data_IF_048191149448
#
_entry.id   IF_048191149448
#
_cell.length_a   1.000
_cell.length_b   1.000
_cell.length_c   1.000
_cell.angle_alpha   90.00
_cell.angle_beta   90.00
_cell.angle_gamma   90.00
#
_symmetry.space_group_name_H-M   'P 1'
#
loop_
_entity.id
_entity.type
_entity.pdbx_description
1 polymer ?
#
# COMPACT_ATOMS: atom_id res chain seq x y z
N UNK A 1 31.82 68.41 -6.32
CA UNK A 1 32.14 66.75 -7.06
C UNK A 1 31.43 65.90 -6.78
N UNK A 2 30.57 65.45 -7.69
CA UNK A 2 29.17 64.59 -7.09
C UNK A 2 29.42 63.40 -6.82
N UNK A 3 28.87 62.90 -5.64
CA UNK A 3 29.04 61.22 -5.72
C UNK A 3 27.81 60.42 -6.04
N UNK A 4 28.90 59.71 -6.70
CA UNK A 4 28.06 58.82 -7.38
C UNK A 4 27.45 57.70 -6.22
N UNK A 5 26.19 57.47 -6.47
CA UNK A 5 25.82 56.54 -5.53
C UNK A 5 25.42 55.16 -6.50
N UNK A 6 25.97 54.20 -5.44
CA UNK A 6 26.09 52.35 -6.42
C UNK A 6 24.64 51.96 -5.60
N UNK A 7 24.07 51.89 -6.32
CA UNK A 7 23.01 51.06 -5.70
C UNK A 7 23.20 49.73 -5.77
N UNK A 8 23.63 48.85 -4.66
CA UNK A 8 23.63 47.70 -4.30
C UNK A 8 22.23 47.20 -4.78
N UNK A 9 22.13 46.04 -6.17
CA UNK A 9 20.70 45.47 -5.88
C UNK A 9 20.95 44.27 -5.38
N UNK A 10 20.25 43.79 -3.97
CA UNK A 10 20.28 42.49 -3.44
C UNK A 10 18.94 41.68 -4.13
N UNK A 11 20.21 40.67 -5.06
CA UNK A 11 18.86 39.99 -6.02
C UNK A 11 18.76 39.06 -4.33
N UNK A 12 17.80 39.08 -4.06
CA UNK A 12 16.81 37.57 -3.21
C UNK A 12 16.79 36.67 -4.23
N UNK A 13 17.75 35.78 -3.71
CA UNK A 13 17.84 34.47 -4.04
C UNK A 13 16.61 33.85 -3.39
N UNK A 14 15.55 33.62 -4.85
CA UNK A 14 14.11 32.53 -4.04
C UNK A 14 14.86 31.30 -4.19
N UNK A 15 15.25 30.53 -3.06
CA UNK A 15 15.39 29.17 -3.01
C UNK A 15 13.97 28.80 -3.06
N UNK A 16 13.88 28.24 -4.44
CA UNK A 16 12.56 26.82 -3.94
C UNK A 16 12.74 26.01 -3.26
N UNK A 17 12.14 26.44 -1.81
CA UNK A 17 12.04 25.15 -0.85
C UNK A 17 11.50 24.07 -1.67
N UNK A 18 12.35 23.08 -1.81
CA UNK A 18 11.48 21.55 -1.83
C UNK A 18 10.76 20.97 -0.94
N UNK A 19 9.86 21.29 -1.28
CA UNK A 19 8.81 20.85 -0.13
C UNK A 19 9.37 19.33 0.10
N UNK A 20 9.85 18.75 1.49
CA UNK A 20 9.94 17.25 1.72
C UNK A 20 9.43 17.17 3.28
N UNK A 21 9.21 16.29 3.55
CA UNK A 21 9.23 15.81 5.01
C UNK A 21 9.85 16.69 5.91
N UNK A 22 10.25 17.22 7.14
CA UNK A 22 10.94 16.91 7.97
C UNK A 22 11.84 15.91 8.42
N UNK A 23 12.99 15.94 8.70
CA UNK A 23 13.98 14.70 9.04
C UNK A 23 14.41 15.16 10.71
N UNK A 24 14.17 14.05 11.24
CA UNK A 24 14.75 14.78 12.45
C UNK A 24 15.90 15.06 12.77
N UNK A 25 16.71 15.49 13.42
CA UNK A 25 18.03 14.95 13.98
C UNK A 25 18.54 14.27 14.66
N UNK A 26 19.59 13.95 14.93
CA UNK A 26 20.11 12.64 15.37
C UNK A 26 19.40 12.52 16.85
N UNK A 27 18.67 11.12 16.66
CA UNK A 27 17.73 10.56 17.64
C UNK A 27 18.57 9.16 17.92
N UNK A 28 18.73 8.80 19.28
CA UNK A 28 19.87 7.56 19.98
C UNK A 28 18.51 6.14 19.95
N UNK A 29 18.65 5.70 19.42
CA UNK A 29 17.65 4.38 19.59
C UNK A 29 18.37 3.20 20.03
N UNK A 30 19.65 2.98 20.72
CA UNK A 30 20.86 1.95 20.83
C UNK A 30 20.71 1.62 22.54
N UNK A 31 19.93 2.72 23.19
CA UNK A 31 19.62 2.23 24.73
C UNK A 31 18.41 1.29 24.60
N UNK A 32 17.84 0.99 23.84
CA UNK A 32 16.27 0.08 24.27
C UNK A 32 14.97 1.00 23.49
N UNK A 33 15.51 1.66 23.38
CA UNK A 33 14.17 2.97 22.70
C UNK A 33 14.10 2.91 21.06
N UNK A 34 14.26 1.10 20.80
CA UNK A 34 14.17 1.01 19.31
C UNK A 34 12.70 0.44 18.64
N UNK A 35 12.21 0.47 17.50
CA UNK A 35 11.09 -0.01 17.20
C UNK A 35 11.73 -1.63 16.52
N UNK A 36 10.79 -3.06 17.03
CA UNK A 36 11.82 -3.91 16.12
C UNK A 36 10.94 -4.79 15.31
N UNK A 37 9.35 -4.09 15.29
CA UNK A 37 8.46 -4.69 14.15
C UNK A 37 7.53 -3.79 14.34
N UNK A 38 6.80 -3.56 13.16
CA UNK A 38 5.94 -2.72 12.56
C UNK A 38 5.02 -3.94 12.18
N UNK A 39 3.44 -3.67 12.24
CA UNK A 39 2.52 -4.87 11.65
C UNK A 39 1.50 -3.59 11.42
N UNK A 40 0.90 -3.36 10.06
CA UNK A 40 -0.12 -2.32 9.96
C UNK A 40 -1.00 -2.90 8.72
N UNK A 41 -2.06 -2.98 8.46
CA UNK A 41 -2.81 -3.55 7.13
C UNK A 41 -1.96 -3.83 5.53
N UNK A 42 -1.04 -5.11 5.89
CA UNK A 42 -0.68 -5.71 5.17
C UNK A 42 1.09 -5.32 5.57
N UNK A 43 1.53 -4.16 6.28
CA UNK A 43 2.53 -4.32 6.28
C UNK A 43 3.30 -5.32 7.52
N UNK A 44 4.01 -5.54 7.36
CA UNK A 44 5.43 -6.17 8.28
C UNK A 44 6.43 -6.72 8.49
N UNK A 45 7.00 -5.54 9.18
CA UNK A 45 8.65 -4.83 8.89
C UNK A 45 9.48 -5.29 10.00
N UNK A 46 10.09 -6.17 10.36
CA UNK A 46 11.20 -6.46 11.30
C UNK A 46 12.54 -5.00 10.67
N UNK A 47 12.64 -4.21 11.95
CA UNK A 47 13.72 -3.68 11.70
C UNK A 47 14.60 -3.79 13.39
N UNK A 48 15.96 -2.85 13.14
CA UNK A 48 16.60 -2.81 13.99
C UNK A 48 16.85 -1.53 13.94
N UNK A 49 17.71 -0.73 15.25
CA UNK A 49 17.96 0.73 15.58
C UNK A 49 18.18 1.34 14.04
N UNK A 50 17.53 2.19 13.70
CA UNK A 50 18.40 2.98 12.60
C UNK A 50 19.40 3.64 13.11
N UNK A 51 20.24 3.75 11.81
CA UNK A 51 21.13 4.96 11.50
C UNK A 51 20.79 6.03 12.17
N UNK A 52 21.13 6.40 13.68
CA UNK A 52 20.81 8.24 13.60
C UNK A 52 19.32 8.14 13.77
N UNK A 53 18.66 7.08 14.65
CA UNK A 53 17.29 6.73 14.74
C UNK A 53 16.08 6.96 13.81
N UNK A 54 16.53 7.11 12.56
CA UNK A 54 15.53 7.51 11.52
C UNK A 54 15.47 6.35 10.41
N UNK A 55 14.81 5.58 9.97
CA UNK A 55 14.34 4.80 8.79
C UNK A 55 13.18 5.17 8.03
N UNK A 56 13.98 5.17 6.99
CA UNK A 56 13.08 5.23 5.74
C UNK A 56 12.74 4.26 4.89
N UNK A 57 11.61 3.20 5.04
CA UNK A 57 11.09 1.97 4.23
C UNK A 57 9.98 2.84 3.60
N UNK A 58 9.95 3.60 2.72
CA UNK A 58 8.90 3.94 2.02
C UNK A 58 9.13 3.10 0.40
N UNK A 59 11.08 3.29 0.47
CA UNK A 59 11.03 2.56 -1.12
C UNK A 59 11.04 0.85 -1.05
N UNK A 60 11.12 0.30 0.34
CA UNK A 60 11.92 -1.00 0.69
C UNK A 60 10.69 -1.56 1.20
N UNK A 61 9.66 -0.89 1.64
CA UNK A 61 8.21 -2.00 2.35
C UNK A 61 6.75 -1.55 1.39
N UNK A 62 6.24 -2.83 0.75
CA UNK A 62 4.76 -2.77 0.46
C UNK A 62 3.82 -1.77 1.10
N UNK A 63 3.69 -0.87 0.76
CA UNK A 63 2.46 -0.03 1.58
C UNK A 63 1.07 -0.60 2.36
N UNK A 64 1.05 -0.17 3.26
CA UNK A 64 -0.28 -0.57 4.22
C UNK A 64 -1.46 0.02 3.16
N UNK A 65 -2.21 -0.97 2.80
CA UNK A 65 -3.47 -1.21 1.99
C UNK A 65 -4.76 -0.59 3.08
N UNK A 66 -5.28 0.28 3.06
CA UNK A 66 -6.53 1.01 3.47
C UNK A 66 -7.71 1.09 2.89
N UNK A 67 -8.95 1.53 3.46
CA UNK A 67 -10.21 1.50 3.03
C UNK A 67 -10.73 3.25 3.78
N UNK A 68 -11.23 4.03 2.92
CA UNK A 68 -11.52 5.00 3.78
C UNK A 68 -12.94 4.55 4.82
N UNK A 69 -12.68 5.15 6.02
CA UNK A 69 -13.52 4.95 7.20
C UNK A 69 -13.60 3.64 7.75
N UNK A 70 -12.70 2.39 7.00
CA UNK A 70 -12.46 1.41 8.17
C UNK A 70 -11.37 1.94 9.10
N UNK A 71 -11.51 0.73 9.89
CA UNK A 71 -10.77 0.67 11.34
C UNK A 71 -9.90 -0.35 11.26
N UNK A 72 -8.18 -0.45 10.84
CA UNK A 72 -7.11 -1.38 11.22
C UNK A 72 -6.47 -1.39 12.65
N UNK A 73 -6.40 -2.79 13.09
CA UNK A 73 -5.25 -2.84 14.09
C UNK A 73 -3.75 -3.01 13.41
N UNK A 74 -3.27 -1.43 14.39
CA UNK A 74 -1.67 -1.72 14.45
C UNK A 74 -1.27 -2.50 15.62
N UNK A 75 0.00 -3.12 15.17
CA UNK A 75 0.83 -3.50 16.50
C UNK A 75 2.27 -3.58 16.17
N UNK A 76 3.00 -3.38 16.99
CA UNK A 76 4.19 -2.64 17.28
C UNK A 76 5.40 -3.48 18.26
N UNK A 77 6.37 -4.21 18.25
CA UNK A 77 7.13 -4.82 19.35
C UNK A 77 8.44 -3.76 19.19
N UNK A 78 8.37 -3.61 20.37
CA UNK A 78 8.88 -1.99 20.88
C UNK A 78 10.04 -2.58 22.18
N UNK A 79 11.55 -1.95 22.19
CA UNK A 79 12.35 -2.09 23.23
C UNK A 79 12.01 -1.81 25.03
N UNK A 80 13.20 -2.25 25.61
CA UNK A 80 12.86 -1.89 26.75
C UNK A 80 13.51 -0.68 27.15
N UNK A 81 13.65 0.57 26.63
CA UNK A 81 14.52 1.51 26.96
C UNK A 81 14.40 2.34 28.12
N UNK A 82 12.88 3.00 28.43
CA UNK A 82 12.55 3.24 29.60
C UNK A 82 10.79 2.95 29.77
N UNK A 83 10.31 3.99 29.17
CA UNK A 83 8.99 4.22 29.16
C UNK A 83 8.77 4.60 27.83
N UNK A 84 8.19 3.79 27.09
CA UNK A 84 8.24 4.27 25.60
C UNK A 84 6.79 5.08 24.99
N UNK A 85 6.80 6.03 24.81
CA UNK A 85 5.65 6.15 24.00
C UNK A 85 5.65 6.14 22.46
N UNK A 86 4.33 5.76 21.49
CA UNK A 86 4.49 6.31 20.25
C UNK A 86 3.54 6.92 19.87
N UNK A 87 3.55 7.85 18.74
CA UNK A 87 2.63 8.56 17.84
C UNK A 87 3.02 8.20 16.81
N UNK A 88 1.79 7.98 15.82
CA UNK A 88 1.63 8.05 14.74
C UNK A 88 1.29 8.85 13.83
N UNK A 89 1.83 9.55 12.56
CA UNK A 89 0.91 10.08 11.79
C UNK A 89 0.50 9.93 10.28
N UNK A 90 -0.44 9.91 9.50
CA UNK A 90 -0.45 9.79 8.02
C UNK A 90 -0.76 10.75 7.49
N UNK A 91 0.07 11.61 6.83
CA UNK A 91 -0.65 12.86 6.15
C UNK A 91 -1.29 12.52 5.02
N UNK A 92 -2.53 12.99 5.33
CA UNK A 92 -3.99 12.52 4.00
C UNK A 92 -4.20 13.58 3.59
N UNK A 93 -4.00 14.44 3.69
CA UNK A 93 -3.93 15.88 2.66
C UNK A 93 -2.73 16.04 1.47
N UNK A 94 -1.72 14.95 1.60
CA UNK A 94 -0.09 14.98 1.13
C UNK A 94 0.38 16.54 1.20
N UNK A 95 0.12 17.33 1.56
CA UNK A 95 1.02 18.58 2.10
C UNK A 95 2.60 18.41 2.38
N UNK A 96 3.09 17.46 2.45
CA UNK A 96 4.38 17.10 3.04
C UNK A 96 4.84 17.51 4.57
N UNK A 97 3.33 17.72 5.21
CA UNK A 97 3.93 17.97 6.64
C UNK A 97 3.05 17.23 7.60
N UNK A 98 3.05 17.26 8.41
CA UNK A 98 2.37 15.77 9.42
C UNK A 98 1.48 17.01 10.99
N UNK A 99 0.10 17.17 10.46
CA UNK A 99 -0.34 18.08 11.15
C UNK A 99 -0.82 17.36 12.53
N UNK A 100 -1.75 18.20 13.38
CA UNK A 100 -2.05 17.68 14.54
C UNK A 100 -3.25 16.78 14.51
N UNK A 101 -3.97 17.44 13.73
CA UNK A 101 -5.28 16.50 12.76
C UNK A 101 -5.22 14.96 12.50
N UNK A 102 -4.00 14.79 12.12
CA UNK A 102 -3.23 13.33 11.42
C UNK A 102 -2.07 12.70 12.34
N UNK A 103 -2.88 12.85 13.40
CA UNK A 103 -1.45 11.81 14.68
C UNK A 103 -3.00 10.98 14.98
N UNK A 104 -2.25 9.92 15.83
CA UNK A 104 -2.90 8.92 16.64
C UNK A 104 -1.83 9.05 17.83
N UNK A 105 -1.99 8.61 18.50
CA UNK A 105 -2.18 8.27 19.83
C UNK A 105 -1.51 6.78 20.45
N UNK A 106 -0.47 5.70 20.24
CA UNK A 106 -0.62 4.20 19.84
C UNK A 106 -0.05 3.60 21.18
N UNK A 107 0.88 4.27 21.73
CA UNK A 107 1.37 3.38 22.59
C UNK A 107 1.62 4.02 24.41
N UNK A 108 0.77 3.96 24.93
CA UNK A 108 0.59 4.44 26.50
C UNK A 108 2.06 4.40 27.42
N UNK A 109 3.05 4.30 27.27
CA UNK A 109 3.75 3.86 27.89
C UNK A 109 4.28 3.00 28.79
N UNK A 110 5.11 1.63 28.58
CA UNK A 110 5.94 0.58 29.43
C UNK A 110 7.18 0.41 28.52
N UNK A 111 7.87 -0.65 29.18
CA UNK A 111 8.72 -0.86 29.70
C UNK A 111 9.58 -1.96 28.15
N UNK A 112 8.89 -1.91 27.04
CA UNK A 112 8.54 -2.82 25.94
C UNK A 112 7.76 -3.65 25.73
N UNK A 113 7.82 -4.44 24.77
CA UNK A 113 7.23 -5.48 24.23
C UNK A 113 5.78 -5.54 23.23
N UNK A 114 4.97 -6.19 23.06
CA UNK A 114 4.37 -5.96 21.74
C UNK A 114 2.85 -5.42 21.84
N UNK A 115 2.94 -4.26 21.70
CA UNK A 115 1.66 -2.94 21.51
C UNK A 115 0.63 -3.14 20.56
N UNK A 116 -0.37 -2.84 20.40
CA UNK A 116 -1.92 -3.16 19.54
C UNK A 116 -2.47 -1.34 20.16
N UNK A 117 -2.83 -1.25 18.82
CA UNK A 117 -3.87 0.29 18.48
C UNK A 117 -4.99 0.04 17.22
N UNK A 118 -5.57 0.71 17.70
CA UNK A 118 -6.21 1.04 16.75
C UNK A 118 -6.63 1.99 15.80
N UNK A 119 -6.54 2.37 14.49
CA UNK A 119 -6.34 3.25 13.67
C UNK A 119 -7.16 3.29 12.89
N UNK A 120 -8.45 4.34 12.86
CA UNK A 120 -9.51 4.67 11.89
C UNK A 120 -9.25 5.79 11.01
N UNK A 121 -8.94 5.61 9.61
CA UNK A 121 -9.18 5.94 8.44
C UNK A 121 -10.12 7.14 8.10
N UNK A 122 -9.96 8.63 8.16
CA UNK A 122 -11.31 8.97 7.77
C UNK A 122 -12.02 8.96 6.64
N UNK A 123 -12.98 8.65 6.54
CA UNK A 123 -14.21 8.54 5.51
C UNK A 123 -14.05 9.64 4.58
N UNK A 124 -13.44 10.24 4.52
CA UNK A 124 -13.10 11.55 3.31
C UNK A 124 -12.14 11.94 3.01
N UNK A 125 -11.41 11.20 3.14
CA UNK A 125 -9.84 10.57 2.48
C UNK A 125 -9.63 10.21 1.03
N UNK A 126 -9.03 10.86 -0.06
CA UNK A 126 -9.23 10.54 -1.19
C UNK A 126 -8.64 9.54 -1.26
N UNK A 127 -8.96 8.22 -2.37
CA UNK A 127 -7.85 7.46 -3.06
C UNK A 127 -6.32 8.21 -3.34
N UNK A 128 -5.50 7.17 -2.74
CA UNK A 128 -3.93 7.89 -2.46
C UNK A 128 -3.25 7.13 -2.23
N UNK A 129 -1.83 7.46 -2.02
CA UNK A 129 -0.76 7.17 -1.67
C UNK A 129 0.15 8.29 -0.60
N UNK A 130 0.17 7.70 0.48
CA UNK A 130 0.09 9.01 1.98
C UNK A 130 1.41 8.14 2.96
N UNK A 131 1.69 9.31 3.33
CA UNK A 131 3.23 9.17 3.82
C UNK A 131 2.31 8.82 5.13
N UNK A 132 2.81 7.21 5.97
CA UNK A 132 2.76 7.34 7.58
C UNK A 132 4.23 7.34 8.32
N UNK A 133 4.31 8.51 9.43
CA UNK A 133 5.48 8.41 9.96
C UNK A 133 5.25 7.70 11.60
N UNK A 134 6.24 6.87 11.66
CA UNK A 134 5.75 6.66 13.54
C UNK A 134 6.67 7.30 14.44
N UNK A 135 6.94 7.57 15.51
CA UNK A 135 7.51 7.78 16.40
C UNK A 135 7.55 7.39 17.56
N UNK A 136 8.80 6.77 17.83
CA UNK A 136 8.42 6.31 19.25
C UNK A 136 9.77 7.22 19.73
N UNK A 137 9.37 8.06 21.26
CA UNK A 137 10.50 8.02 22.03
C UNK A 137 10.17 7.94 23.61
N UNK A 138 11.42 7.69 24.11
CA UNK A 138 11.36 7.34 25.84
C UNK A 138 10.72 8.89 26.35
N UNK A 139 10.13 8.40 27.18
CA UNK A 139 9.48 9.58 28.08
C UNK A 139 9.32 9.23 29.50
N UNK A 140 9.22 9.75 30.30
CA UNK A 140 9.01 9.73 31.74
C UNK A 140 7.70 9.13 31.94
N UNK A 141 7.08 8.16 32.79
CA UNK A 141 6.35 7.53 33.41
C UNK A 141 4.91 8.46 32.99
N UNK A 142 4.50 9.84 33.27
CA UNK A 142 3.81 10.90 33.02
C UNK A 142 4.31 11.86 32.01
N UNK A 143 5.18 11.16 30.96
CA UNK A 143 5.51 11.66 29.83
C UNK A 143 4.26 12.09 28.95
N UNK A 144 4.49 13.10 28.20
CA UNK A 144 2.99 12.95 26.95
C UNK A 144 3.67 12.03 25.75
N UNK A 145 3.09 11.87 24.85
CA UNK A 145 3.48 11.11 23.36
C UNK A 145 4.20 12.11 22.97
N UNK A 146 5.05 11.57 21.75
CA UNK A 146 5.13 12.90 21.34
C UNK A 146 4.65 13.45 19.99
N UNK A 147 4.67 15.00 20.21
CA UNK A 147 3.79 15.82 19.93
C UNK A 147 4.37 16.58 18.27
N UNK A 148 5.73 16.55 18.43
CA UNK A 148 6.12 17.04 16.97
C UNK A 148 6.94 16.22 16.32
N UNK A 149 6.09 15.54 15.44
CA UNK A 149 6.99 14.97 14.04
C UNK A 149 8.64 15.10 13.60
N UNK A 150 8.94 16.64 13.61
CA UNK A 150 10.08 16.49 13.27
C UNK A 150 11.55 17.01 13.77
N UNK A 151 11.09 16.92 15.17
CA UNK A 151 12.27 16.83 16.02
C UNK A 151 13.06 17.69 15.80
N UNK A 152 12.87 19.45 16.51
CA UNK A 152 14.24 20.22 16.12
C UNK A 152 14.42 20.49 17.36
N UNK A 153 14.85 19.88 18.56
CA UNK A 153 15.58 19.73 19.71
C UNK A 153 17.28 19.69 19.56
N UNK A 154 17.85 20.71 20.07
CA UNK A 154 19.15 20.66 20.30
C UNK A 154 19.75 19.60 21.19
N UNK A 155 18.79 19.10 21.61
CA UNK A 155 19.57 17.81 22.88
C UNK A 155 19.30 16.24 22.00
N UNK A 156 20.19 15.77 23.00
CA UNK A 156 19.98 13.79 22.57
C UNK A 156 18.65 13.26 22.92
N UNK A 157 17.90 13.13 22.17
CA UNK A 157 16.54 12.76 22.13
C UNK A 157 16.38 10.55 21.76
N UNK A 158 15.89 10.16 22.69
CA UNK A 158 16.00 8.63 22.89
C UNK A 158 14.84 8.60 22.11
N UNK A 159 15.15 7.44 21.08
CA UNK A 159 13.97 6.98 20.44
C UNK A 159 14.23 6.63 18.98
N UNK A 160 13.28 6.51 17.76
CA UNK A 160 13.71 6.13 17.03
C UNK A 160 12.16 6.70 15.69
N UNK A 161 12.52 6.59 14.81
CA UNK A 161 11.25 7.03 13.79
C UNK A 161 11.92 6.27 12.73
N UNK A 162 10.43 5.83 12.47
CA UNK A 162 10.25 5.08 10.86
C UNK A 162 9.29 5.73 9.42
N UNK A 163 9.14 5.86 8.85
CA UNK A 163 8.42 6.34 7.86
C UNK A 163 8.21 5.26 6.53
N UNK A 164 6.77 4.87 6.07
CA UNK A 164 6.15 3.98 5.69
C UNK A 164 5.36 4.55 4.60
N UNK A 165 4.27 3.61 3.54
CA UNK A 165 3.25 4.34 2.54
C UNK A 165 1.94 3.70 3.58
N UNK A 166 1.55 4.14 3.28
CA UNK A 166 0.05 3.98 2.96
C UNK A 166 -0.48 4.07 2.11
N UNK A 167 -1.91 2.87 1.01
CA UNK A 167 -2.89 3.14 0.46
C UNK A 167 -3.82 3.59 0.53
N UNK A 168 -3.88 4.69 0.54
CA UNK A 168 -5.79 4.63 0.53
C UNK A 168 -6.41 3.87 -0.34
N UNK A 169 -7.37 3.52 -0.39
CA UNK A 169 -8.27 3.26 -1.67
C UNK A 169 -9.28 2.08 -1.35
N UNK A 170 -10.45 1.83 -2.38
CA UNK A 170 -11.14 0.84 -2.21
C UNK A 170 -10.67 -0.26 -2.73
N UNK A 171 -10.34 -1.19 -1.89
CA UNK A 171 -9.69 -2.63 -2.84
C UNK A 171 -10.70 -3.30 -3.65
N UNK A 172 -10.46 -2.96 -4.81
CA UNK A 172 -11.41 -3.27 -5.77
C UNK A 172 -11.03 -4.48 -6.33
N UNK A 173 -12.68 -5.28 -6.13
CA UNK A 173 -12.52 -6.74 -6.79
C UNK A 173 -12.55 -6.41 -8.73
N UNK A 174 -13.01 -4.93 -8.87
CA UNK A 174 -12.17 -5.17 -10.41
C UNK A 174 -11.01 -5.70 -10.67
N UNK A 175 -10.00 -5.87 -9.70
CA UNK A 175 -8.97 -6.28 -10.52
C UNK A 175 -8.55 -7.90 -10.68
N UNK A 176 -9.31 -8.46 -9.70
CA UNK A 176 -10.45 -9.55 -9.94
C UNK A 176 -11.04 -9.92 -11.12
N UNK A 177 -11.42 -8.99 -11.73
CA UNK A 177 -12.65 -8.96 -13.17
C UNK A 177 -11.88 -8.96 -14.30
N UNK A 178 -10.64 -8.03 -13.88
CA UNK A 178 -9.75 -7.56 -15.04
C UNK A 178 -8.61 -8.63 -15.59
N UNK A 179 -8.58 -9.68 -14.91
CA UNK A 179 -7.84 -10.84 -15.05
C UNK A 179 -8.34 -12.45 -15.37
N UNK A 180 -9.86 -11.80 -15.39
CA UNK A 180 -10.71 -13.20 -15.51
C UNK A 180 -11.39 -12.59 -17.15
N UNK A 181 -11.47 -14.05 -17.94
CA UNK A 181 -11.67 -14.22 -19.27
C UNK A 181 -13.27 -14.53 -18.84
N UNK A 182 -14.82 -14.48 -19.25
CA UNK A 182 -15.78 -14.50 -19.33
C UNK A 182 -16.38 -15.01 -20.34
N UNK A 183 -17.34 -16.58 -20.08
CA UNK A 183 -17.78 -17.38 -21.50
C UNK A 183 -19.32 -17.49 -21.02
N UNK A 184 -20.01 -16.51 -22.10
CA UNK A 184 -21.40 -16.95 -22.38
C UNK A 184 -22.17 -16.70 -23.83
N UNK A 185 -23.26 -17.08 -23.50
CA UNK A 185 -23.96 -17.80 -22.58
C UNK A 185 -23.41 -19.19 -21.74
N UNK A 186 -23.78 -19.05 -20.62
CA UNK A 186 -24.06 -20.39 -20.02
C UNK A 186 -25.03 -20.72 -19.13
N UNK A 187 -25.72 -21.99 -19.53
CA UNK A 187 -25.84 -22.81 -20.60
C UNK A 187 -25.77 -21.90 -22.02
N UNK A 188 -24.71 -22.86 -23.02
CA UNK A 188 -24.99 -22.92 -24.34
C UNK A 188 -26.09 -23.80 -24.78
N UNK A 189 -26.85 -23.38 -25.95
CA UNK A 189 -27.49 -24.07 -26.97
C UNK A 189 -26.53 -24.21 -28.46
N UNK A 190 -26.64 -23.17 -28.88
CA UNK A 190 -25.37 -23.32 -30.51
C UNK A 190 -24.20 -23.08 -30.09
N UNK A 191 -24.36 -21.39 -29.87
CA UNK A 191 -22.77 -20.65 -29.82
C UNK A 191 -22.62 -20.05 -28.55
N UNK A 192 -21.34 -20.15 -28.16
CA UNK A 192 -21.02 -18.81 -26.93
C UNK A 192 -19.91 -17.99 -27.31
N UNK A 193 -19.87 -17.02 -26.68
CA UNK A 193 -18.74 -15.94 -26.85
C UNK A 193 -17.72 -15.77 -25.70
N UNK A 194 -16.80 -15.35 -25.55
CA UNK A 194 -15.51 -15.03 -24.60
C UNK A 194 -15.30 -13.78 -24.59
N UNK A 195 -15.15 -13.03 -23.54
CA UNK A 195 -15.14 -11.84 -23.07
C UNK A 195 -13.69 -11.90 -22.79
N UNK A 196 -12.46 -11.84 -23.30
CA UNK A 196 -11.07 -11.87 -23.26
C UNK A 196 -10.69 -10.88 -21.80
N UNK A 197 -10.16 -11.47 -21.07
CA UNK A 197 -9.46 -10.69 -20.28
C UNK A 197 -8.37 -9.63 -20.54
N UNK A 198 -7.71 -8.80 -19.95
CA UNK A 198 -6.50 -7.77 -20.61
C UNK A 198 -5.38 -8.41 -20.46
N UNK A 199 -5.49 -9.33 -20.32
CA UNK A 199 -3.75 -10.59 -20.16
C UNK A 199 -3.73 -11.15 -21.27
N UNK A 200 -5.01 -11.03 -22.08
CA UNK A 200 -4.82 -11.98 -23.56
C UNK A 200 -4.32 -11.16 -24.18
N UNK A 201 -3.52 -11.48 -25.36
CA UNK A 201 -3.46 -10.81 -26.83
C UNK A 201 -4.33 -11.46 -27.45
N UNK A 202 -5.73 -10.61 -27.58
CA UNK A 202 -6.73 -10.70 -28.48
C UNK A 202 -6.27 -11.23 -30.13
N UNK A 203 -5.42 -11.00 -30.53
CA UNK A 203 -5.05 -11.19 -32.44
C UNK A 203 -4.42 -13.06 -31.90
N UNK A 204 -4.17 -13.12 -31.38
CA UNK A 204 -3.06 -14.81 -31.30
C UNK A 204 -3.85 -16.10 -30.31
N UNK A 205 -5.24 -15.46 -30.08
CA UNK A 205 -5.79 -16.44 -29.38
C UNK A 205 -6.19 -17.35 -29.51
N UNK A 206 -6.32 -19.31 -29.05
CA UNK A 206 -6.73 -20.17 -29.40
C UNK A 206 -7.59 -20.74 -28.44
N UNK A 207 -9.22 -20.99 -28.93
CA UNK A 207 -9.65 -21.97 -28.12
C UNK A 207 -10.28 -23.55 -27.99
N UNK A 208 -9.91 -23.88 -26.98
CA UNK A 208 -10.07 -25.42 -26.77
C UNK A 208 -11.15 -25.75 -26.10
N UNK A 209 -12.47 -26.76 -26.65
CA UNK A 209 -13.39 -27.00 -25.84
C UNK A 209 -12.67 -28.76 -25.58
N UNK A 210 -12.74 -29.12 -24.41
CA UNK A 210 -12.78 -30.74 -23.81
C UNK A 210 -13.88 -31.08 -23.04
N UNK A 211 -14.23 -32.64 -22.96
CA UNK A 211 -14.90 -33.28 -22.42
C UNK A 211 -14.56 -33.31 -21.00
N UNK A 212 -15.34 -33.97 -20.05
CA UNK A 212 -14.82 -34.57 -18.47
C UNK A 212 -13.83 -35.59 -18.68
N UNK A 213 -13.59 -36.15 -19.85
CA UNK A 213 -12.91 -37.08 -20.05
C UNK A 213 -11.82 -36.91 -20.30
N UNK A 214 -10.97 -35.47 -20.85
CA UNK A 214 -10.11 -34.57 -21.29
C UNK A 214 -9.89 -34.70 -22.57
N UNK A 215 -11.04 -35.09 -23.46
CA UNK A 215 -10.51 -35.43 -24.53
C UNK A 215 -11.19 -34.00 -25.54
N UNK A 216 -9.85 -33.51 -25.95
CA UNK A 216 -10.60 -32.73 -27.22
C UNK A 216 -11.75 -32.24 -27.86
N UNK A 217 -12.73 -32.21 -28.25
CA UNK A 217 -13.76 -32.15 -29.09
C UNK A 217 -13.89 -31.36 -29.76
N UNK A 218 -13.68 -30.12 -29.79
CA UNK A 218 -13.28 -28.97 -30.96
C UNK A 218 -12.09 -27.64 -30.68
N UNK A 219 -11.43 -27.29 -31.09
CA UNK A 219 -10.48 -26.52 -31.60
C UNK A 219 -11.24 -24.74 -32.69
N UNK A 220 -10.33 -23.55 -31.96
CA UNK A 220 -10.83 -22.50 -33.15
C UNK A 220 -9.93 -21.44 -32.84
N UNK A 221 -9.52 -20.85 -33.67
CA UNK A 221 -8.95 -19.54 -33.67
C UNK A 221 -9.40 -18.59 -32.97
N UNK A 222 -8.93 -17.37 -33.28
CA UNK A 222 -9.77 -16.10 -32.94
C UNK A 222 -11.26 -15.84 -33.29
N UNK A 223 -11.96 -15.93 -32.65
CA UNK A 223 -13.46 -15.38 -33.26
C UNK A 223 -14.13 -14.96 -32.40
N UNK A 224 -15.50 -14.06 -32.60
CA UNK A 224 -16.00 -13.72 -31.85
C UNK A 224 -18.23 -14.16 -31.55
N UNK A 225 -17.56 -15.46 -32.09
CA UNK A 225 -18.38 -16.66 -31.85
C UNK A 225 -18.14 -17.91 -31.79
N UNK A 226 -18.08 -18.80 -30.99
CA UNK A 226 -17.41 -20.37 -31.05
C UNK A 226 -18.77 -21.46 -30.95
N UNK A 227 -19.19 -21.77 -32.50
CA UNK A 227 -20.41 -22.78 -32.53
C UNK A 227 -20.12 -24.22 -31.77
N UNK A 228 -20.95 -25.08 -30.62
CA UNK A 228 -20.67 -25.57 -30.56
C UNK A 228 -22.45 -26.45 -30.83
N UNK A 229 -22.99 -26.36 -31.63
CA UNK A 229 -24.98 -27.01 -31.58
C UNK A 229 -24.29 -28.47 -32.08
N UNK A 230 -23.42 -28.67 -32.40
CA UNK A 230 -23.22 -30.64 -32.67
C UNK A 230 -22.62 -31.36 -31.92
N UNK A 231 -22.58 -31.12 -30.09
CA UNK A 231 -22.02 -31.34 -29.04
C UNK A 231 -23.06 -32.00 -28.58
N UNK A 232 -22.93 -32.85 -27.81
CA UNK A 232 -24.28 -33.82 -27.02
C UNK A 232 -24.29 -32.97 -25.89
N UNK A 233 -25.91 -33.18 -25.13
CA UNK A 233 -25.68 -31.83 -23.56
C UNK A 233 -24.69 -33.03 -22.97
N UNK A 234 -24.34 -31.67 -22.23
CA UNK A 234 -22.90 -32.18 -20.97
C UNK A 234 -22.32 -31.12 -20.45
N UNK A 235 -21.35 -31.69 -19.75
CA UNK A 235 -20.57 -30.42 -19.16
C UNK A 235 -19.24 -30.41 -19.90
N UNK A 236 -18.69 -29.49 -20.54
CA UNK A 236 -17.28 -29.13 -20.84
C UNK A 236 -16.59 -28.24 -20.29
N UNK A 237 -15.13 -28.24 -20.52
CA UNK A 237 -14.05 -27.38 -20.30
C UNK A 237 -13.46 -26.82 -21.28
N UNK A 238 -13.67 -25.48 -21.59
CA UNK A 238 -13.05 -24.38 -22.30
C UNK A 238 -11.74 -23.95 -22.54
N UNK A 239 -10.82 -24.03 -22.66
CA UNK A 239 -9.61 -23.29 -22.62
C UNK A 239 -9.18 -22.31 -23.60
N UNK A 240 -9.02 -21.11 -22.85
CA UNK A 240 -8.33 -19.99 -23.34
C UNK A 240 -6.87 -19.94 -23.70
N UNK A 241 -5.98 -19.44 -24.56
CA UNK A 241 -4.61 -19.48 -24.47
C UNK A 241 -4.51 -18.71 -25.48
N UNK A 242 -2.70 -17.52 -25.38
CA UNK A 242 -2.64 -17.12 -26.39
C UNK A 242 -1.39 -17.68 -26.48
N UNK A 243 -0.78 -18.56 -25.94
CA UNK A 243 0.62 -19.29 -25.96
C UNK A 243 1.67 -18.74 -24.67
N UNK A 244 0.93 -17.93 -24.12
CA UNK A 244 1.65 -17.22 -22.74
C UNK A 244 0.59 -17.49 -21.76
N UNK A 245 -0.24 -17.15 -22.09
CA UNK A 245 -1.41 -16.88 -20.93
C UNK A 245 -2.30 -18.11 -21.09
N UNK A 246 -2.76 -18.64 -20.05
CA UNK A 246 -3.55 -19.83 -20.44
C UNK A 246 -4.75 -19.76 -19.42
N UNK A 247 -6.24 -19.23 -19.39
CA UNK A 247 -7.26 -19.84 -18.70
C UNK A 247 -8.33 -20.81 -19.24
N UNK A 248 -9.15 -21.61 -18.36
CA UNK A 248 -10.08 -22.21 -18.03
C UNK A 248 -11.37 -22.07 -17.78
N UNK A 249 -12.72 -22.15 -18.39
CA UNK A 249 -14.17 -21.89 -17.69
C UNK A 249 -14.91 -23.29 -18.39
N UNK A 250 -15.80 -23.26 -17.36
CA UNK A 250 -16.86 -24.47 -17.43
C UNK A 250 -17.60 -23.76 -18.18
N UNK A 251 -18.67 -24.73 -19.24
CA UNK A 251 -19.85 -24.40 -19.63
C UNK A 251 -20.97 -25.32 -19.83
N UNK A 252 -21.93 -25.57 -19.97
CA UNK A 252 -22.78 -26.36 -19.87
C UNK A 252 -23.78 -26.17 -21.31
N UNK A 253 -23.45 -27.37 -21.86
CA UNK A 253 -24.43 -27.61 -22.81
C UNK A 253 -25.94 -27.71 -23.07
N UNK A 254 -26.59 -27.70 -23.66
CA UNK A 254 -28.14 -28.07 -23.55
C UNK A 254 -28.45 -28.47 -24.55
#
# INVERSE_FOLDING_TARGET
>A
MKKLLFSLAFAAGFSVLNAQYCIPDSLDCNDGDVIYNVTFAGINNDSDCSPDGYGDYTETVDPAQVVPGETYEISMDIGDGWYEKVSMWIDFDNNMTFDSDERFDVVEGDTGGVFFGEITIPSDVSDGTYTMRIYLSAAGSSGDYPQDPCVDEENEIYGEIEDYLVQVGTMAVSDLNKNVSAVYPNPVIDNFNVNLSSKFNANNVTVTVTDLAGRTVKTFGSASSYNVSDLAAGVYVVKITDGQNTETKKIVKK
#
